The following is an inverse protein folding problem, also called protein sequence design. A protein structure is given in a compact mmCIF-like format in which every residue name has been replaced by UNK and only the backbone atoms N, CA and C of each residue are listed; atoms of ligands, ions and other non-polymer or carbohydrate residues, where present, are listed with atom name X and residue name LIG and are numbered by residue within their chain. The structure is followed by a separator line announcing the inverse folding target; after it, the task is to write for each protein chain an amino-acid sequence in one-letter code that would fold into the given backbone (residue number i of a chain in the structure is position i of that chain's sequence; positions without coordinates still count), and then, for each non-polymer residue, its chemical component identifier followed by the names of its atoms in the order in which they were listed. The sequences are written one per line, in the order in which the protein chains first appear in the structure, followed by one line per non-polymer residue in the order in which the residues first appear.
data_IF_818608689172
#
_entry.id   IF_818608689172
#
_cell.length_a   1.000
_cell.length_b   1.000
_cell.length_c   1.000
_cell.angle_alpha   90.00
_cell.angle_beta   90.00
_cell.angle_gamma   90.00
#
_symmetry.space_group_name_H-M   'P 1'
#
loop_
_entity.id
_entity.type
_entity.pdbx_description
1 polymer ?
#
# COMPACT_ATOMS: atom_id res chain seq x y z
N UNK A 1 19.70 3.52 -9.92
CA UNK A 1 18.65 4.28 -9.76
C UNK A 1 17.12 3.53 -9.55
N UNK A 2 16.58 4.23 -8.95
CA UNK A 2 15.12 4.65 -7.77
C UNK A 2 14.62 4.52 -8.70
N UNK A 3 13.96 4.13 -9.41
CA UNK A 3 12.75 4.17 -9.89
C UNK A 3 11.58 4.93 -9.29
N UNK A 4 10.75 6.42 -9.56
CA UNK A 4 9.82 6.64 -8.88
C UNK A 4 8.75 6.19 -9.63
N UNK A 5 7.69 5.05 -8.41
CA UNK A 5 6.39 4.77 -8.86
C UNK A 5 5.50 5.58 -7.96
N UNK A 6 5.05 6.39 -8.85
CA UNK A 6 3.60 7.21 -8.42
C UNK A 6 2.69 6.42 -8.31
N UNK A 7 1.92 6.13 -7.37
CA UNK A 7 0.25 4.99 -7.95
C UNK A 7 -0.94 6.69 -7.57
N UNK A 8 -1.01 6.35 -8.83
CA UNK A 8 -1.84 7.76 -9.16
C UNK A 8 -3.63 6.93 -8.12
N UNK A 9 -3.61 7.56 -7.24
CA UNK A 9 -5.56 7.88 -7.04
C UNK A 9 -6.15 8.70 -6.78
N UNK A 10 -7.25 8.49 -7.01
CA UNK A 10 -8.35 9.68 -6.63
C UNK A 10 -8.70 10.03 -5.50
N UNK A 11 -8.98 11.21 -4.88
CA UNK A 11 -9.30 11.10 -3.53
C UNK A 11 -10.30 10.10 -2.75
N UNK A 12 -10.98 9.73 -3.52
CA UNK A 12 -11.66 9.01 -2.15
C UNK A 12 -11.38 7.32 -2.45
N UNK A 13 -10.21 7.24 -3.40
CA UNK A 13 -9.20 6.07 -3.08
C UNK A 13 -8.47 6.53 -1.70
N UNK A 14 -7.84 7.68 -2.25
CA UNK A 14 -7.12 8.28 -1.04
C UNK A 14 -7.73 8.31 0.35
N UNK A 15 -8.68 8.37 0.49
CA UNK A 15 -9.58 8.98 1.87
C UNK A 15 -9.86 7.34 2.25
N UNK A 16 -10.15 6.32 1.27
CA UNK A 16 -10.31 5.09 1.57
C UNK A 16 -9.55 4.56 1.93
N UNK A 17 -7.68 5.00 1.25
CA UNK A 17 -6.96 3.95 2.05
C UNK A 17 -6.32 4.61 3.33
N UNK A 18 -6.34 5.80 3.55
CA UNK A 18 -6.17 6.37 4.83
C UNK A 18 -7.02 6.10 5.92
N UNK A 19 -8.64 5.88 5.63
CA UNK A 19 -9.50 5.21 6.97
C UNK A 19 -8.46 3.84 7.33
N UNK A 20 -8.55 3.17 5.82
CA UNK A 20 -8.30 1.35 6.11
C UNK A 20 -6.81 1.85 7.14
N UNK A 21 -6.02 2.40 6.69
CA UNK A 21 -4.41 2.46 7.64
C UNK A 21 -4.55 2.76 8.54
N UNK A 22 -5.82 3.27 9.29
CA UNK A 22 -6.01 3.90 10.76
C UNK A 22 -7.11 2.63 11.67
N UNK A 23 -8.10 2.53 10.69
CA UNK A 23 -9.18 1.78 11.41
C UNK A 23 -9.46 0.05 10.99
N UNK A 24 -8.80 -0.01 10.03
CA UNK A 24 -8.54 -1.36 9.59
C UNK A 24 -8.36 -2.71 10.68
N UNK A 25 -9.36 -4.07 11.35
CA UNK A 25 -8.96 -4.47 12.51
C UNK A 25 -7.87 -5.49 11.99
N UNK A 26 -7.53 -6.14 10.94
CA UNK A 26 -6.15 -6.56 10.68
C UNK A 26 -5.20 -5.51 10.86
N UNK A 27 -4.13 -5.72 11.04
CA UNK A 27 -2.59 -4.71 11.05
C UNK A 27 -1.84 -4.63 10.00
N UNK A 28 -2.82 -5.92 8.98
CA UNK A 28 -1.35 -6.50 7.44
C UNK A 28 -2.25 -5.52 6.63
N UNK A 29 -3.70 -5.07 6.49
CA UNK A 29 -4.20 -4.50 5.89
C UNK A 29 -3.87 -2.86 6.42
N UNK A 30 -3.85 -2.54 7.68
CA UNK A 30 -3.34 -1.33 7.93
C UNK A 30 -1.92 -1.06 7.19
N UNK A 31 -1.27 -2.12 7.25
CA UNK A 31 0.74 -2.04 6.58
C UNK A 31 0.40 -1.93 5.22
N UNK A 32 -0.36 -2.70 4.69
CA UNK A 32 -0.79 -2.61 2.88
C UNK A 32 -1.56 -1.33 2.58
N UNK A 33 -2.66 -1.08 3.36
CA UNK A 33 -3.07 0.52 3.08
C UNK A 33 -2.14 1.49 3.21
N UNK A 34 -1.47 1.54 4.47
CA UNK A 34 -0.02 2.70 4.51
C UNK A 34 1.25 2.20 3.35
N UNK A 35 1.49 1.08 2.84
CA UNK A 35 2.41 1.21 1.76
C UNK A 35 1.64 2.00 0.36
N UNK A 36 0.35 2.00 0.00
CA UNK A 36 -0.29 2.28 -1.25
C UNK A 36 -0.07 3.89 -0.98
N UNK A 37 -0.66 4.54 -0.01
CA UNK A 37 -0.28 5.97 0.50
C UNK A 37 0.99 6.62 0.46
N UNK A 38 2.10 5.82 0.88
CA UNK A 38 3.38 6.09 0.42
C UNK A 38 3.91 6.42 -0.61
N UNK A 39 3.68 5.38 -1.69
CA UNK A 39 3.86 5.00 -2.90
C UNK A 39 2.87 6.73 -3.62
N UNK A 40 2.01 6.62 -3.42
CA UNK A 40 1.22 7.63 -3.78
C UNK A 40 1.82 9.13 -3.79
N UNK A 41 2.25 9.26 -2.24
CA UNK A 41 2.98 10.66 -1.87
C UNK A 41 4.15 10.29 -2.63
N UNK A 42 4.96 9.67 -3.43
CA UNK A 42 6.42 9.34 -4.11
C UNK A 42 7.26 9.23 -3.49
N UNK A 43 6.92 8.05 -2.25
CA UNK A 43 7.92 7.49 -1.72
C UNK A 43 8.65 6.66 -2.31
N UNK A 44 9.86 5.76 -2.99
CA UNK A 44 10.39 4.99 -3.63
C UNK A 44 10.15 3.61 -2.61
N UNK A 45 10.16 2.30 -3.44
CA UNK A 45 9.98 1.31 -2.60
C UNK A 45 11.65 0.81 -1.92
N UNK A 46 12.15 1.56 -2.31
CA UNK A 46 13.63 1.45 -0.98
C UNK A 46 13.22 1.73 -0.06
N UNK A 47 12.49 3.18 0.15
CA UNK A 47 12.28 3.73 1.41
C UNK A 47 11.47 3.36 2.07
N UNK A 48 10.05 3.41 1.68
CA UNK A 48 8.96 2.32 2.28
C UNK A 48 9.42 1.15 2.68
N UNK A 49 10.20 0.44 2.25
CA UNK A 49 10.66 -0.65 2.60
C UNK A 49 11.42 -0.69 3.82
N UNK A 50 12.21 0.14 4.02
CA UNK A 50 13.45 1.10 5.19
C UNK A 50 12.22 0.95 6.53
N UNK A 51 11.11 1.97 6.17
CA UNK A 51 10.18 2.56 6.81
C UNK A 51 9.49 0.89 7.50
N UNK A 52 8.99 0.19 7.03
CA UNK A 52 8.26 -1.15 7.03
C UNK A 52 8.83 -2.07 7.88
N UNK A 53 10.35 -1.93 7.86
CA UNK A 53 11.64 -2.97 8.33
C UNK A 53 11.15 -4.33 7.25
N UNK A 54 11.41 -4.02 6.03
CA UNK A 54 10.57 -5.16 5.03
C UNK A 54 11.34 -5.38 3.71
N UNK A 55 12.09 -5.82 3.50
CA UNK A 55 12.63 -6.16 2.01
C UNK A 55 11.87 -5.59 0.64
N UNK A 56 12.45 -5.02 -0.19
CA UNK A 56 12.18 -4.31 -1.47
C UNK A 56 11.24 -5.23 -2.23
N UNK A 57 11.53 -6.15 -2.43
CA UNK A 57 10.58 -7.06 -3.41
C UNK A 57 9.13 -7.01 -2.72
N UNK A 58 9.19 -7.09 -1.72
CA UNK A 58 7.72 -6.90 -0.97
C UNK A 58 6.27 -6.08 -0.99
N UNK A 59 7.47 -4.63 -1.05
CA UNK A 59 6.53 -3.31 -1.47
C UNK A 59 6.74 -3.49 -2.92
N UNK A 60 7.05 -4.02 -4.45
CA UNK A 60 7.41 -4.23 -5.22
C UNK A 60 5.60 -5.14 -5.41
N UNK A 61 5.62 -6.51 -4.67
CA UNK A 61 4.39 -7.33 -5.10
C UNK A 61 3.32 -6.68 -4.51
N UNK A 62 3.29 -5.74 -3.64
CA UNK A 62 2.26 -5.24 -3.40
C UNK A 62 1.55 -4.21 -4.07
N UNK A 63 2.70 -3.53 -4.82
CA UNK A 63 2.48 -2.36 -5.86
C UNK A 63 1.61 -2.74 -7.11
N UNK A 64 2.29 -4.44 -7.26
CA UNK A 64 1.53 -5.03 -8.63
C UNK A 64 0.21 -5.29 -8.24
N UNK A 65 0.19 -5.93 -7.48
CA UNK A 65 -1.18 -6.17 -6.99
C UNK A 65 -2.01 -5.41 -6.35
N UNK A 66 -1.72 -4.08 -6.22
CA UNK A 66 -2.55 -3.33 -6.02
C UNK A 66 -2.87 -2.66 -8.14
N UNK A 67 -1.69 -2.78 -8.56
CA UNK A 67 -2.39 -2.55 -10.02
C UNK A 67 -3.33 -3.22 -10.86
N UNK A 68 -3.19 -4.64 -9.82
CA UNK A 68 -4.42 -5.61 -10.67
C UNK A 68 -5.82 -5.58 -9.86
N UNK A 69 -5.41 -5.60 -8.41
CA UNK A 69 -6.83 -6.18 -7.44
C UNK A 69 -7.34 -5.01 -7.26
N UNK A 70 -6.47 -4.15 -6.73
CA UNK A 70 -6.90 -2.66 -6.06
C UNK A 70 -7.28 -2.76 -4.59
N UNK A 71 -8.44 -2.49 -3.99
CA UNK A 71 -9.18 -2.79 -2.67
C UNK A 71 -9.30 -3.99 -2.56
N UNK A 72 -9.57 -5.15 -3.69
CA UNK A 72 -10.16 -6.48 -3.14
C UNK A 72 -8.61 -7.46 -2.45
N UNK A 73 -7.81 -6.82 -2.65
CA UNK A 73 -6.44 -7.30 -1.65
C UNK A 73 -6.38 -7.01 -0.61
N UNK A 74 -6.97 -5.67 -0.47
CA UNK A 74 -6.52 -5.17 1.00
C UNK A 74 -7.88 -5.62 2.07
N UNK A 75 -9.03 -6.18 1.49
CA UNK A 75 -9.58 -6.64 2.59
C UNK A 75 -10.09 -8.27 2.48
N UNK A 76 -9.29 -8.69 1.25
CA UNK A 76 -9.23 -10.56 1.64
C UNK A 76 -7.95 -10.97 2.95
N UNK A 77 -8.37 -10.59 3.68
CA UNK A 77 -7.67 -10.59 5.33
C UNK A 77 -8.39 -10.58 5.85
N UNK A 78 -9.62 -9.72 5.98
CA UNK A 78 -10.55 -9.59 6.89
C UNK A 78 -11.90 -10.72 6.64
N UNK A 79 -12.15 -11.79 5.99
CA UNK A 79 -12.65 -13.10 5.84
C UNK A 79 -12.10 -13.99 6.09
N UNK A 80 -11.44 -13.82 7.22
CA UNK A 80 -10.73 -15.56 7.88
C UNK A 80 -10.20 -15.17 9.44
#
# INVERSE_FOLDING_TARGET
MSRIVKVPLTPDEQEQLIHLAKHAQHWRERQRAQTIIWLSEGKTVAEVAKLQNRIPETIRLQHRHWELYQFELIRRLSLR
#
